data_IF_024800239562
#
_entry.id   IF_024800239562
#
_cell.length_a   1.000
_cell.length_b   1.000
_cell.length_c   1.000
_cell.angle_alpha   90.00
_cell.angle_beta   90.00
_cell.angle_gamma   90.00
#
_symmetry.space_group_name_H-M   'P 1'
#
loop_
_entity.id
_entity.type
_entity.pdbx_description
1 polymer ?
#
# COMPACT_ATOMS: atom_id res chain seq x y z
N UNK A 1 22.51 -15.05 -4.66
CA UNK A 1 22.09 -15.49 -5.66
C UNK A 1 20.11 -15.50 -4.60
N UNK A 2 19.56 -13.98 -4.97
CA UNK A 2 18.25 -14.19 -4.62
C UNK A 2 17.88 -15.60 -4.84
N UNK A 3 17.02 -16.24 -3.86
CA UNK A 3 15.71 -17.05 -4.22
C UNK A 3 15.07 -16.33 -4.92
N UNK A 4 14.25 -17.02 -6.09
CA UNK A 4 13.26 -16.63 -6.78
C UNK A 4 11.90 -16.60 -5.97
N UNK A 5 11.53 -15.58 -5.42
CA UNK A 5 11.12 -15.08 -4.96
C UNK A 5 9.87 -15.55 -5.53
N UNK A 6 8.89 -16.78 -5.06
CA UNK A 6 7.85 -17.23 -5.33
C UNK A 6 6.95 -16.03 -5.58
N UNK A 7 5.94 -15.73 -6.78
CA UNK A 7 5.05 -15.06 -6.98
C UNK A 7 3.96 -15.85 -6.50
N UNK A 8 2.77 -14.94 -5.79
CA UNK A 8 1.51 -15.52 -5.35
C UNK A 8 1.12 -15.49 -6.53
N UNK A 9 0.20 -16.42 -6.36
CA UNK A 9 -1.03 -16.59 -7.17
C UNK A 9 -1.69 -15.24 -7.52
N UNK A 10 -1.99 -14.53 -6.46
CA UNK A 10 -2.69 -13.00 -6.87
C UNK A 10 -2.17 -12.04 -7.53
N UNK A 11 -0.37 -12.15 -7.56
CA UNK A 11 -0.09 -11.35 -7.62
C UNK A 11 -0.34 -9.64 -8.86
N UNK A 12 -0.81 -10.50 -9.91
CA UNK A 12 -1.32 -10.02 -11.19
C UNK A 12 -2.87 -8.90 -10.60
N UNK A 13 -3.47 -9.63 -9.58
CA UNK A 13 -4.77 -8.51 -9.14
C UNK A 13 -4.17 -7.60 -7.97
N UNK A 14 -2.71 -8.17 -7.16
CA UNK A 14 -2.03 -7.13 -6.56
C UNK A 14 -1.67 -6.10 -7.07
N UNK A 15 -1.03 -5.77 -8.26
CA UNK A 15 -0.04 -5.32 -9.31
C UNK A 15 -1.07 -4.07 -9.84
N UNK A 16 -2.56 -4.75 -10.39
CA UNK A 16 -3.77 -4.01 -10.96
C UNK A 16 -4.26 -3.07 -9.92
N UNK A 17 -4.49 -3.73 -8.23
CA UNK A 17 -5.13 -2.69 -7.10
C UNK A 17 -4.15 -1.64 -7.17
N UNK A 18 -2.58 -1.64 -7.30
CA UNK A 18 -1.88 -0.54 -6.93
C UNK A 18 -1.48 0.28 -7.74
N UNK A 19 -1.79 -0.20 -8.87
CA UNK A 19 -1.48 0.50 -10.59
C UNK A 19 -2.73 1.38 -11.46
N UNK A 20 -3.65 0.94 -11.14
CA UNK A 20 -5.00 1.12 -11.95
C UNK A 20 -5.94 2.76 -10.75
N UNK A 21 -5.79 3.40 -11.36
CA UNK A 21 -6.43 5.22 -10.20
C UNK A 21 -7.03 5.61 -11.25
N UNK A 22 -7.89 5.37 -12.60
CA UNK A 22 -7.93 6.08 -13.44
C UNK A 22 -9.72 5.10 -13.49
N UNK A 23 -9.73 3.83 -12.37
CA UNK A 23 -11.36 3.59 -12.89
C UNK A 23 -11.60 3.23 -11.09
N UNK A 24 -12.55 2.69 -10.54
CA UNK A 24 -13.12 2.19 -9.65
C UNK A 24 -13.10 0.34 -9.60
N UNK A 25 -12.33 0.22 -8.36
CA UNK A 25 -12.13 -1.33 -8.24
C UNK A 25 -12.85 -1.98 -6.89
N UNK A 26 -13.41 -2.86 -7.10
CA UNK A 26 -13.67 -4.06 -6.09
C UNK A 26 -12.44 -4.38 -5.96
N UNK A 27 -12.22 -5.04 -4.49
CA UNK A 27 -11.10 -6.37 -4.10
C UNK A 27 -11.64 -6.89 -3.25
N UNK A 28 -11.67 -8.09 -3.47
CA UNK A 28 -11.94 -9.16 -2.90
C UNK A 28 -10.76 -9.66 -1.80
N UNK A 29 -10.77 -9.80 -0.45
CA UNK A 29 -9.59 -10.28 -0.01
C UNK A 29 -10.40 -11.17 1.60
N UNK A 30 -9.25 -12.52 1.55
CA UNK A 30 -9.50 -13.30 2.64
C UNK A 30 -8.82 -12.65 3.78
N UNK A 31 -9.22 -13.14 5.29
CA UNK A 31 -8.07 -12.72 6.11
C UNK A 31 -6.96 -13.14 5.43
N UNK A 32 -5.67 -12.52 6.67
CA UNK A 32 -4.47 -12.64 6.57
C UNK A 32 -4.11 -12.10 4.87
N UNK A 33 -4.82 -12.08 3.32
CA UNK A 33 -4.33 -11.79 2.72
C UNK A 33 -3.69 -10.54 2.62
N UNK A 34 -3.23 -9.43 3.63
CA UNK A 34 -2.46 -8.29 3.01
C UNK A 34 -3.68 -7.51 2.51
N UNK A 35 -4.72 -7.22 2.63
CA UNK A 35 -5.81 -6.13 2.42
C UNK A 35 -5.04 -4.65 2.64
N UNK A 36 -4.44 -4.80 3.89
CA UNK A 36 -4.22 -3.52 4.50
C UNK A 36 -2.98 -2.77 3.74
N UNK A 37 -1.84 -3.60 3.54
CA UNK A 37 -0.72 -3.26 2.82
C UNK A 37 -1.35 -3.15 1.42
N UNK A 38 -2.14 -3.37 0.69
CA UNK A 38 -2.36 -3.18 -1.04
C UNK A 38 -3.16 -1.82 -0.50
N UNK A 39 -3.98 -1.71 0.06
CA UNK A 39 -4.59 -0.18 0.55
C UNK A 39 -3.66 0.34 0.93
N UNK A 40 -2.54 0.46 1.98
CA UNK A 40 -1.42 1.42 2.24
C UNK A 40 -0.27 1.84 0.43
N UNK A 41 -0.10 0.74 -0.18
CA UNK A 41 0.55 0.50 -0.99
C UNK A 41 0.15 1.04 -2.11
N UNK A 42 -1.65 1.50 -2.26
CA UNK A 42 -1.98 1.83 -3.13
C UNK A 42 -1.75 3.62 -3.35
N UNK A 43 -1.76 3.95 -1.67
CA UNK A 43 -2.04 5.00 -1.34
C UNK A 43 -0.84 5.79 -1.89
N UNK A 44 0.67 5.05 -1.73
CA UNK A 44 1.91 4.81 -1.60
C UNK A 44 1.76 5.30 -3.42
N UNK A 45 1.02 4.79 -3.90
CA UNK A 45 2.11 4.55 -5.39
C UNK A 45 0.82 6.21 -5.79
N UNK A 46 -0.28 6.14 -5.58
CA UNK A 46 -0.93 8.13 -5.60
C UNK A 46 -0.12 8.83 -5.98
N UNK A 47 0.89 9.01 -4.32
CA UNK A 47 1.42 9.63 -3.81
C UNK A 47 2.61 10.09 -5.06
N UNK A 48 3.42 8.73 -5.27
CA UNK A 48 4.59 8.60 -6.19
C UNK A 48 4.37 9.06 -7.30
N UNK A 49 3.07 9.07 -7.88
CA UNK A 49 2.26 9.86 -9.40
C UNK A 49 2.54 10.88 -9.20
N UNK A 50 2.47 12.05 -7.63
CA UNK A 50 2.24 13.38 -7.44
C UNK A 50 0.41 13.74 -7.25
N UNK A 51 0.24 12.57 -6.91
CA UNK A 51 -1.44 12.93 -6.16
C UNK A 51 -1.11 13.53 -5.22
N UNK A 52 -1.52 14.94 -4.72
CA UNK A 52 -1.21 15.85 -3.74
C UNK A 52 -2.52 14.73 -2.63
N UNK A 53 -1.86 14.79 -1.68
CA UNK A 53 -2.24 14.15 -0.19
C UNK A 53 -3.88 14.50 -0.02
N UNK A 54 -4.47 16.32 0.04
CA UNK A 54 -5.53 16.24 -0.03
C UNK A 54 -6.39 15.80 -1.14
N UNK A 55 -6.37 14.96 -2.24
CA UNK A 55 -6.90 14.96 -2.37
C UNK A 55 -7.49 13.42 -2.56
N UNK A 56 -6.90 12.54 -1.75
CA UNK A 56 -7.09 11.04 -1.17
C UNK A 56 -7.48 11.23 -0.12
N UNK A 57 -8.34 10.25 -0.22
CA UNK A 57 -9.82 10.04 1.27
C UNK A 57 -9.51 8.59 1.45
N UNK A 58 -9.34 7.83 2.63
CA UNK A 58 -8.81 6.47 3.13
C UNK A 58 -10.04 6.45 4.29
N UNK A 59 -10.57 5.04 3.88
CA UNK A 59 -11.58 5.19 5.29
C UNK A 59 -11.72 3.78 6.03
N UNK A 60 -12.03 4.18 7.17
CA UNK A 60 -11.78 2.40 8.00
C UNK A 60 -12.98 2.52 8.63
N UNK A 61 -13.42 1.44 9.54
CA UNK A 61 -14.33 1.19 9.95
C UNK A 61 -13.57 1.79 11.66
N UNK A 62 -12.32 1.68 11.82
CA UNK A 62 -12.15 2.03 13.35
C UNK A 62 -10.98 2.84 13.27
N UNK A 63 -11.27 3.83 14.46
CA UNK A 63 -10.09 5.02 14.28
C UNK A 63 -8.20 3.95 14.40
N UNK A 64 -8.40 2.81 14.75
CA UNK A 64 -7.32 2.08 15.52
C UNK A 64 -6.99 1.52 14.11
N UNK A 65 -7.36 1.16 12.94
CA UNK A 65 -7.34 1.14 11.39
C UNK A 65 -6.77 1.63 11.00
N UNK A 66 -7.43 3.12 10.98
CA UNK A 66 -7.25 4.29 10.23
C UNK A 66 -5.93 4.49 10.63
N UNK A 67 -4.84 4.50 11.64
CA UNK A 67 -4.23 4.60 12.50
C UNK A 67 -2.92 4.23 11.95
N UNK A 68 -3.41 2.27 12.12
CA UNK A 68 -2.41 1.74 11.40
C UNK A 68 -1.82 1.57 9.71
N UNK A 69 -3.53 2.20 8.91
CA UNK A 69 -2.99 2.58 7.47
C UNK A 69 -2.09 3.60 7.28
N UNK A 70 -2.57 4.73 8.38
CA UNK A 70 -1.43 5.95 8.19
C UNK A 70 -0.21 5.32 7.91
N UNK A 71 0.26 4.60 9.33
CA UNK A 71 1.40 4.20 9.90
C UNK A 71 1.86 3.20 8.45
N UNK A 72 1.41 2.84 8.19
CA UNK A 72 1.73 1.59 6.44
C UNK A 72 1.98 2.48 5.19
N UNK A 73 0.97 3.79 5.35
CA UNK A 73 1.22 4.43 3.90
C UNK A 73 2.64 5.11 4.26
N UNK A 74 2.98 5.32 5.37
CA UNK A 74 4.35 5.81 5.51
C UNK A 74 5.99 4.98 5.63
N UNK A 75 5.56 3.82 6.43
CA UNK A 75 6.85 2.85 5.91
C UNK A 75 6.84 2.93 4.20
N UNK A 76 5.45 2.72 3.47
CA UNK A 76 6.09 2.72 2.06
C UNK A 76 6.49 3.92 1.38
N UNK A 77 6.09 4.87 2.13
CA UNK A 77 6.72 6.33 1.11
C UNK A 77 8.16 6.46 1.61
N UNK A 78 8.63 5.66 2.73
CA UNK A 78 9.98 6.32 3.31
C UNK A 78 10.75 4.58 2.49
N UNK A 79 10.05 3.78 2.41
CA UNK A 79 10.75 2.68 1.54
C UNK A 79 10.94 2.95 -0.18
N UNK A 80 9.94 3.83 -1.04
CA UNK A 80 9.86 4.48 -2.05
C UNK A 80 11.49 5.79 -2.06
N UNK A 81 11.67 6.45 -1.22
CA UNK A 81 12.24 7.38 -1.26
C UNK A 81 14.10 7.20 -0.91
N UNK A 82 13.68 5.22 -0.42
CA UNK A 82 15.10 5.32 -0.18
C UNK A 82 15.46 5.20 1.06
N UNK A 83 15.04 5.98 1.91
CA UNK A 83 15.02 6.56 3.50
C UNK A 83 15.12 5.16 4.15
N UNK A 84 16.33 4.61 3.85
CA UNK A 84 16.19 3.48 4.98
C UNK A 84 15.80 3.93 6.33
N UNK A 85 15.44 3.86 7.04
CA UNK A 85 15.55 3.97 9.08
C UNK A 85 16.71 4.16 9.31
N UNK A 86 17.52 5.05 9.43
CA UNK A 86 18.24 5.37 10.22
C UNK A 86 17.38 5.04 11.83
N UNK A 87 17.42 3.90 12.13
CA UNK A 87 17.39 3.23 13.53
C UNK A 87 18.37 3.95 14.25
N UNK A 88 17.77 5.41 15.09
CA UNK A 88 18.81 5.59 15.91
C UNK A 88 18.26 4.78 17.46
N UNK A 89 19.44 4.44 17.84
CA UNK A 89 19.65 3.46 19.20
C UNK A 89 18.79 2.53 20.25
#
# INVERSE_FOLDING_TARGET
MDAPQQALADDAARRNALASHERSLLVEAGAGSGKTAVMAGRIAMMLAEGIAPRFIAAVTFTELAASELVMRVREFVNALMGVASENGK
#
